data_IF_598966957056
#
_entry.id   IF_598966957056
#
_cell.length_a   1.000
_cell.length_b   1.000
_cell.length_c   1.000
_cell.angle_alpha   90.00
_cell.angle_beta   90.00
_cell.angle_gamma   90.00
#
_symmetry.space_group_name_H-M   'P 1'
#
loop_
_entity.id
_entity.type
_entity.pdbx_description
1 polymer ?
#
# COMPACT_ATOMS: atom_id res chain seq x y z
N UNK A 1 20.44 13.66 -28.09
CA UNK A 1 18.78 13.06 -27.98
C UNK A 1 18.33 14.12 -28.14
N UNK A 2 16.99 14.14 -28.97
CA UNK A 2 16.22 14.98 -29.09
C UNK A 2 15.24 14.87 -27.66
N UNK A 3 14.75 15.88 -27.38
CA UNK A 3 13.25 16.05 -26.35
C UNK A 3 12.29 15.20 -26.82
N UNK A 4 12.14 14.69 -27.74
CA UNK A 4 11.02 13.68 -28.09
C UNK A 4 11.47 12.55 -27.87
N UNK A 5 12.34 12.06 -27.93
CA UNK A 5 13.26 10.22 -27.89
C UNK A 5 13.00 10.49 -26.74
N UNK A 6 13.26 10.72 -25.52
CA UNK A 6 13.64 11.19 -24.19
C UNK A 6 12.71 11.04 -23.65
N UNK A 7 11.04 11.87 -24.28
CA UNK A 7 10.07 11.80 -23.59
C UNK A 7 9.37 10.02 -23.82
N UNK A 8 9.42 9.82 -25.25
CA UNK A 8 8.88 8.37 -25.49
C UNK A 8 9.45 7.19 -24.74
N UNK A 9 10.46 7.48 -24.58
CA UNK A 9 11.53 6.11 -23.80
C UNK A 9 11.02 6.55 -22.31
N UNK A 10 11.05 7.78 -21.52
CA UNK A 10 10.10 7.65 -20.10
C UNK A 10 8.69 7.31 -20.21
N UNK A 11 8.06 7.45 -21.40
CA UNK A 11 6.83 7.20 -21.83
C UNK A 11 6.60 5.58 -21.85
N UNK A 12 7.65 5.05 -22.63
CA UNK A 12 7.81 3.39 -22.68
C UNK A 12 8.01 2.70 -21.38
N UNK A 13 8.99 3.37 -20.73
CA UNK A 13 9.77 2.61 -19.11
C UNK A 13 8.49 2.71 -18.54
N UNK A 14 7.68 3.81 -17.98
CA UNK A 14 6.58 3.96 -16.83
C UNK A 14 5.58 3.02 -17.41
N UNK A 15 5.20 2.33 -19.05
CA UNK A 15 4.24 1.41 -19.07
C UNK A 15 4.85 0.39 -18.79
N UNK A 16 6.17 -0.32 -19.25
CA UNK A 16 6.88 -1.03 -19.30
C UNK A 16 6.71 -1.76 -17.33
N UNK A 17 7.20 -0.34 -16.53
CA UNK A 17 6.95 -0.82 -15.50
C UNK A 17 5.36 -1.38 -14.70
N UNK A 18 4.58 -0.57 -15.33
CA UNK A 18 3.39 -1.23 -14.84
C UNK A 18 3.14 -2.42 -15.07
N UNK A 19 3.56 -2.70 -16.43
CA UNK A 19 3.22 -3.94 -17.32
C UNK A 19 3.82 -5.60 -16.37
N UNK A 20 5.11 -4.98 -16.10
CA UNK A 20 5.81 -5.99 -15.25
C UNK A 20 5.07 -5.61 -13.93
N UNK A 21 4.82 -4.98 -12.43
CA UNK A 21 4.32 -5.09 -11.76
C UNK A 21 3.36 -5.54 -11.56
N UNK A 22 2.11 -5.67 -12.64
CA UNK A 22 0.16 -5.93 -12.89
C UNK A 22 0.65 -7.31 -13.09
N UNK A 23 1.29 -7.90 -14.02
CA UNK A 23 1.40 -9.18 -15.00
C UNK A 23 2.21 -10.62 -14.64
N UNK A 24 3.55 -9.42 -13.67
CA UNK A 24 4.22 -10.42 -13.28
C UNK A 24 4.64 -10.94 -11.78
N UNK A 25 3.32 -10.28 -11.31
CA UNK A 25 3.08 -9.91 -9.58
C UNK A 25 4.72 -9.35 -8.86
N UNK A 26 5.31 -9.32 -9.71
CA UNK A 26 7.21 -8.94 -9.09
C UNK A 26 6.82 -8.19 -7.95
N UNK A 27 7.41 -7.96 -7.07
CA UNK A 27 7.44 -7.08 -5.69
C UNK A 27 7.98 -5.43 -6.67
N UNK A 28 7.38 -4.29 -5.66
CA UNK A 28 7.53 -3.29 -7.30
C UNK A 28 8.97 -2.73 -6.94
N UNK A 29 9.70 -2.93 -6.00
CA UNK A 29 11.06 -2.53 -5.92
C UNK A 29 11.91 -3.45 -6.91
N UNK A 30 11.90 -4.59 -7.06
CA UNK A 30 12.68 -5.80 -8.09
C UNK A 30 12.30 -5.56 -9.36
N UNK A 31 10.63 -4.90 -9.42
CA UNK A 31 10.22 -4.43 -11.10
C UNK A 31 11.16 -3.10 -11.18
N UNK A 32 11.28 -1.71 -10.70
CA UNK A 32 11.67 -0.94 -10.45
C UNK A 32 13.31 -0.73 -10.46
N UNK A 33 14.09 -2.01 -10.19
CA UNK A 33 15.70 -2.32 -10.22
C UNK A 33 15.35 -2.15 -11.79
N UNK A 34 14.85 -3.70 -12.01
CA UNK A 34 15.13 -3.76 -14.06
C UNK A 34 14.84 -3.34 -14.60
N UNK A 35 13.91 -2.53 -14.77
CA UNK A 35 12.99 -1.90 -15.75
C UNK A 35 14.44 -0.14 -15.73
N UNK A 36 14.84 0.21 -14.23
CA UNK A 36 15.68 1.29 -14.25
C UNK A 36 16.89 1.12 -15.18
N UNK A 37 17.16 -0.88 -15.07
CA UNK A 37 18.47 -1.06 -15.92
C UNK A 37 18.47 -1.02 -17.14
N UNK A 38 17.03 -1.87 -17.73
CA UNK A 38 16.98 -1.59 -18.95
C UNK A 38 16.42 -0.07 -19.43
N UNK A 39 16.36 0.50 -18.84
CA UNK A 39 16.33 2.08 -19.60
C UNK A 39 17.57 2.29 -19.34
N UNK A 40 18.58 2.74 -17.97
CA UNK A 40 20.43 3.09 -18.47
C UNK A 40 20.83 2.24 -19.51
N UNK A 41 20.63 1.02 -19.78
CA UNK A 41 21.07 0.46 -21.28
C UNK A 41 20.53 1.55 -22.22
N UNK A 42 19.03 1.46 -22.57
CA UNK A 42 18.49 2.14 -23.92
C UNK A 42 18.91 3.63 -23.82
N UNK A 43 19.39 3.88 -22.69
CA UNK A 43 19.91 5.92 -22.69
C UNK A 43 21.06 5.73 -23.24
N UNK A 44 22.35 4.74 -23.04
CA UNK A 44 23.62 4.71 -23.46
C UNK A 44 24.00 5.41 -22.38
N UNK A 45 23.83 5.74 -20.99
CA UNK A 45 24.72 6.58 -19.69
C UNK A 45 25.35 5.54 -19.83
N UNK A 46 26.70 5.88 -19.38
CA UNK A 46 28.27 5.70 -19.12
C UNK A 46 28.10 4.80 -17.73
N UNK A 47 28.91 3.64 -17.73
CA UNK A 47 28.71 2.39 -16.97
C UNK A 47 28.79 2.78 -15.52
N UNK A 48 29.94 3.30 -15.18
CA UNK A 48 30.05 4.43 -14.05
C UNK A 48 29.18 4.80 -13.18
N UNK A 49 28.02 5.21 -14.31
CA UNK A 49 26.92 6.64 -13.59
C UNK A 49 25.86 5.39 -13.42
N UNK A 50 25.88 4.40 -13.99
CA UNK A 50 24.14 3.58 -13.61
C UNK A 50 23.73 3.17 -12.59
N UNK A 51 25.17 2.78 -11.66
CA UNK A 51 24.17 2.30 -10.25
C UNK A 51 24.18 3.52 -9.47
N UNK A 52 25.04 4.85 -9.49
CA UNK A 52 24.39 5.78 -8.84
C UNK A 52 23.08 6.73 -9.03
N UNK A 53 22.59 6.55 -10.46
CA UNK A 53 21.93 7.20 -11.05
C UNK A 53 20.57 5.71 -10.14
N UNK A 54 20.72 4.49 -10.17
CA UNK A 54 19.77 3.54 -9.96
C UNK A 54 19.77 3.92 -8.63
N UNK A 55 20.65 3.81 -7.66
CA UNK A 55 21.01 4.67 -6.34
C UNK A 55 19.82 5.34 -5.94
N UNK A 56 20.66 6.53 -6.61
CA UNK A 56 19.36 7.75 -6.29
C UNK A 56 18.23 7.94 -6.75
N UNK A 57 17.83 7.57 -7.67
CA UNK A 57 16.03 7.75 -8.24
C UNK A 57 15.39 6.42 -6.91
N UNK A 58 16.10 5.21 -6.92
CA UNK A 58 15.16 4.79 -5.45
C UNK A 58 15.33 4.68 -4.82
N UNK A 59 16.53 5.17 -4.21
CA UNK A 59 16.65 5.92 -2.83
C UNK A 59 15.46 6.50 -2.44
N UNK A 60 15.75 7.93 -2.98
CA UNK A 60 14.93 8.72 -3.46
C UNK A 60 13.39 8.58 -2.92
N UNK A 61 12.64 7.53 -4.08
CA UNK A 61 11.23 7.02 -3.66
C UNK A 61 11.36 6.15 -2.60
N UNK A 62 12.12 5.35 -1.97
CA UNK A 62 12.42 4.28 -0.62
C UNK A 62 12.45 5.56 0.52
N UNK A 63 13.09 6.57 0.38
CA UNK A 63 13.24 7.43 1.72
C UNK A 63 12.10 8.48 1.90
N UNK A 64 11.21 8.54 0.19
CA UNK A 64 10.12 9.09 0.91
C UNK A 64 8.83 8.51 1.37
N UNK A 65 8.93 7.24 0.51
CA UNK A 65 7.51 6.32 0.90
C UNK A 65 7.86 5.37 2.43
N UNK A 66 9.39 5.49 2.50
CA UNK A 66 9.88 5.07 4.30
C UNK A 66 9.62 5.89 5.26
N UNK A 67 9.77 7.16 5.33
CA UNK A 67 9.50 8.31 6.31
C UNK A 67 7.72 8.11 6.08
N UNK A 68 7.23 8.01 5.01
CA UNK A 68 5.41 8.11 5.54
C UNK A 68 4.74 6.87 6.09
N UNK A 69 5.63 5.26 5.58
CA UNK A 69 5.49 4.29 6.28
C UNK A 69 5.75 4.46 7.48
N UNK A 70 6.97 4.62 8.37
CA UNK A 70 7.51 4.51 9.65
C UNK A 70 6.88 5.81 10.28
N UNK A 71 6.37 6.58 10.01
CA UNK A 71 5.61 7.99 10.59
C UNK A 71 4.15 7.14 10.89
N UNK A 72 2.99 6.47 10.03
CA UNK A 72 2.10 5.76 9.73
C UNK A 72 1.81 4.82 10.86
N UNK A 73 2.97 3.82 10.61
CA UNK A 73 3.02 2.76 11.96
C UNK A 73 3.02 2.83 13.16
N UNK A 74 3.90 4.30 13.39
CA UNK A 74 3.95 4.91 15.03
C UNK A 74 2.54 5.11 15.27
N UNK A 75 2.33 5.78 14.84
CA UNK A 75 1.00 7.06 14.92
C UNK A 75 -0.29 5.39 15.01
N UNK A 76 -0.35 4.36 14.59
CA UNK A 76 -1.74 3.75 14.41
C UNK A 76 -1.21 2.67 15.83
N UNK A 77 0.20 2.09 15.91
CA UNK A 77 0.25 2.03 17.54
C UNK A 77 0.06 2.78 18.31
N UNK A 78 0.41 4.07 18.15
CA UNK A 78 0.10 5.23 19.29
C UNK A 78 -1.86 5.04 19.31
N UNK A 79 -2.39 4.85 18.50
CA UNK A 79 -4.25 4.87 18.38
C UNK A 79 -4.35 3.23 19.12
N UNK A 80 -4.12 2.32 18.46
CA UNK A 80 -3.70 1.34 19.34
C UNK A 80 -4.35 0.87 20.80
N UNK A 81 -2.62 1.93 21.37
CA UNK A 81 -2.23 1.69 22.53
C UNK A 81 -3.59 2.34 23.28
N UNK A 82 -3.65 3.15 22.54
CA UNK A 82 -4.91 4.72 23.41
C UNK A 82 -5.92 4.50 23.37
N UNK A 83 -6.72 2.87 22.33
CA UNK A 83 -7.85 2.65 22.64
C UNK A 83 -8.66 3.38 21.51
N UNK A 84 -8.13 4.17 20.88
CA UNK A 84 -8.63 5.21 20.18
C UNK A 84 -8.82 4.17 18.97
N UNK A 85 -8.45 3.15 18.33
CA UNK A 85 -9.12 2.46 17.29
C UNK A 85 -10.31 1.47 17.52
N UNK A 86 -10.45 1.31 18.93
CA UNK A 86 -11.67 0.55 19.87
C UNK A 86 -12.90 1.63 19.87
N UNK A 87 -12.44 2.84 20.28
CA UNK A 87 -13.27 4.03 19.98
C UNK A 87 -13.62 4.11 18.57
N UNK A 88 -13.03 4.44 17.75
CA UNK A 88 -12.90 4.79 16.24
C UNK A 88 -14.26 3.63 16.25
N UNK A 89 -13.95 2.62 16.18
CA UNK A 89 -15.13 1.28 15.56
C UNK A 89 -16.41 1.56 16.46
N UNK A 90 -16.46 1.29 17.73
CA UNK A 90 -18.03 1.88 18.38
C UNK A 90 -18.38 2.93 18.17
N UNK A 91 -17.69 4.24 16.89
CA UNK A 91 -18.49 5.43 16.43
C UNK A 91 -18.90 5.24 15.32
N UNK A 92 -17.78 4.26 14.56
CA UNK A 92 -18.34 4.12 13.18
C UNK A 92 -19.67 3.04 13.33
N UNK A 93 -19.70 2.21 13.74
CA UNK A 93 -21.02 1.21 13.95
C UNK A 93 -21.87 2.00 14.36
N UNK A 94 -22.16 2.83 15.46
CA UNK A 94 -23.17 3.54 16.09
C UNK A 94 -23.83 4.42 14.62
N UNK A 95 -23.00 5.01 13.77
CA UNK A 95 -22.93 5.64 12.53
C UNK A 95 -23.59 4.92 11.37
N UNK A 96 -23.09 3.76 11.05
CA UNK A 96 -23.45 3.06 9.99
C UNK A 96 -25.15 1.95 10.80
N UNK A 97 -25.34 1.56 11.73
CA UNK A 97 -25.95 1.16 12.66
C UNK A 97 -27.50 1.65 12.34
N UNK A 98 -27.68 2.44 11.59
CA UNK A 98 -29.26 2.26 11.27
C UNK A 98 -29.89 2.74 9.53
N UNK A 99 -28.82 1.05 9.35
CA UNK A 99 -30.13 -0.32 8.18
C UNK A 99 -29.37 -1.15 7.94
N UNK A 100 -29.68 -2.10 8.81
CA UNK A 100 -29.34 -3.63 8.84
C UNK A 100 -30.05 -4.22 10.19
N UNK A 101 -30.93 -5.13 9.62
CA UNK A 101 -32.03 -5.71 10.51
C UNK A 101 -31.41 -6.35 11.42
N UNK A 102 -30.28 -6.52 12.21
CA UNK A 102 -29.82 -7.23 13.07
C UNK A 102 -29.97 -6.68 14.29
N UNK A 103 -29.95 -5.49 14.73
CA UNK A 103 -30.66 -5.25 16.15
C UNK A 103 -31.69 -5.90 16.53
N UNK A 104 -32.35 -6.72 16.75
CA UNK A 104 -33.48 -7.23 16.71
C UNK A 104 -33.30 -8.90 16.83
N UNK A 105 -32.27 -9.50 16.68
CA UNK A 105 -32.01 -11.15 16.87
C UNK A 105 -31.25 -11.62 18.40
N UNK A 106 -30.67 -10.40 19.49
CA UNK A 106 -30.16 -10.91 20.39
C UNK A 106 -30.96 -11.01 21.36
N UNK A 107 -32.74 -10.67 21.54
CA UNK A 107 -33.46 -10.44 22.72
C UNK A 107 -34.07 -12.22 22.42
N UNK A 108 -34.21 -12.92 21.41
CA UNK A 108 -34.87 -14.21 21.60
C UNK A 108 -34.18 -15.51 21.54
N UNK A 109 -32.82 -15.24 21.69
CA UNK A 109 -31.84 -16.22 22.05
C UNK A 109 -31.82 -16.91 24.40
N UNK A 110 -32.06 -15.31 24.93
CA UNK A 110 -32.09 -15.71 25.99
C UNK A 110 -32.90 -16.00 27.06
N UNK A 111 -34.10 -16.35 26.34
CA UNK A 111 -35.75 -17.51 27.20
C UNK A 111 -35.34 -18.73 27.05
N UNK A 112 -34.28 -19.47 26.44
CA UNK A 112 -34.36 -20.78 26.40
C UNK A 112 -32.91 -21.17 27.34
N UNK A 113 -32.49 -20.68 28.33
CA UNK A 113 -31.90 -21.39 29.60
C UNK A 113 -32.58 -20.82 30.84
N UNK A 114 -33.88 -22.17 30.70
CA UNK A 114 -33.89 -22.59 32.08
C UNK A 114 -35.29 -22.98 31.86
N UNK A 115 -36.18 -24.47 31.98
CA UNK A 115 -36.06 -25.23 32.98
C UNK A 115 -35.56 -26.56 32.78
N UNK A 116 -35.13 -27.40 33.68
CA UNK A 116 -34.94 -28.41 33.79
C UNK A 116 -33.46 -29.39 34.27
N UNK A 117 -33.21 -29.10 35.36
CA UNK A 117 -31.95 -30.05 36.08
C UNK A 117 -32.25 -29.81 37.55
N UNK A 118 -32.85 -30.29 38.15
CA UNK A 118 -33.05 -29.41 39.97
C UNK A 118 -34.35 -28.94 40.25
#
# INVERSE_FOLDING_TARGET
MSTSALLLIALASVVLLLLLVIKAKAHPFVALLIVSLLVAFATGIPADKIITTIEKGMGGLLGHIASIIILGSMLGVLIEMSGGAESLAKNVDRRTGCKTNHCRLNHRGFYSRHPGLF
#
